data_IF_507379834522
#
_entry.id   IF_507379834522
#
_cell.length_a   1.000
_cell.length_b   1.000
_cell.length_c   1.000
_cell.angle_alpha   90.00
_cell.angle_beta   90.00
_cell.angle_gamma   90.00
#
_symmetry.space_group_name_H-M   'P 1'
#
loop_
_entity.id
_entity.type
_entity.pdbx_description
1 polymer ?
#
# COMPACT_ATOMS: atom_id res chain seq x y z
N UNK A 1 20.55 0.85 21.25
CA UNK A 1 19.66 0.37 20.48
C UNK A 1 19.85 -0.16 19.27
N UNK A 2 19.48 -1.10 18.68
CA UNK A 2 19.38 -2.06 17.63
C UNK A 2 17.74 -1.66 17.26
N UNK A 3 17.56 -1.23 16.26
CA UNK A 3 15.61 -1.65 15.40
C UNK A 3 15.63 -2.34 14.49
N UNK A 4 15.40 -3.28 14.21
CA UNK A 4 14.98 -4.17 13.57
C UNK A 4 14.29 -4.30 12.34
N UNK A 5 13.04 -3.46 12.61
CA UNK A 5 12.10 -3.33 11.48
C UNK A 5 10.40 -2.33 11.97
N UNK A 6 9.88 -2.22 11.39
CA UNK A 6 8.36 -1.61 11.76
C UNK A 6 8.12 -2.76 11.93
N UNK A 7 6.46 -2.48 12.62
CA UNK A 7 5.85 -3.27 12.75
C UNK A 7 4.09 -2.94 12.56
N UNK A 8 3.19 -3.23 11.60
CA UNK A 8 2.32 -3.45 11.45
C UNK A 8 1.07 -4.22 11.19
N UNK A 9 0.09 -3.63 11.94
CA UNK A 9 -0.84 -4.83 12.33
C UNK A 9 -2.46 -4.08 11.71
N UNK A 10 -3.08 -4.95 11.11
CA UNK A 10 -4.48 -4.46 10.81
C UNK A 10 -5.11 -4.90 10.81
N UNK A 11 -6.52 -4.87 11.47
CA UNK A 11 -7.67 -5.52 11.58
C UNK A 11 -8.85 -5.45 10.40
N UNK A 12 -9.27 -7.27 9.57
CA UNK A 12 -9.37 -7.10 8.43
C UNK A 12 -10.49 -7.88 8.96
N UNK A 13 -11.89 -8.16 8.58
CA UNK A 13 -13.16 -8.82 8.73
C UNK A 13 -13.09 -10.19 8.63
N UNK A 14 -12.26 -11.04 7.40
CA UNK A 14 -11.84 -12.26 7.27
C UNK A 14 -10.70 -12.51 6.71
N UNK A 15 -9.68 -13.47 7.30
CA UNK A 15 -8.06 -13.31 7.14
C UNK A 15 -8.17 -14.30 5.76
N UNK A 16 -8.81 -15.57 5.60
CA UNK A 16 -8.58 -16.01 4.85
C UNK A 16 -9.02 -15.17 3.25
N UNK A 17 -9.90 -14.22 3.29
CA UNK A 17 -10.21 -13.58 2.52
C UNK A 17 -9.44 -12.38 2.34
N UNK A 18 -8.42 -12.06 3.20
CA UNK A 18 -7.71 -11.41 3.24
C UNK A 18 -6.47 -11.34 2.41
N UNK A 19 -6.10 -12.65 2.86
CA UNK A 19 -4.64 -13.38 2.50
C UNK A 19 -4.56 -13.36 1.19
N UNK A 20 -5.57 -13.57 0.19
CA UNK A 20 -5.07 -14.15 -1.40
C UNK A 20 -4.42 -12.17 -1.98
N UNK A 21 -5.12 -11.17 -1.26
CA UNK A 21 -5.12 -10.11 -1.50
C UNK A 21 -3.34 -9.68 -1.23
N UNK A 22 -3.12 -9.94 0.07
CA UNK A 22 -1.85 -9.34 0.83
C UNK A 22 -0.25 -10.51 0.27
N UNK A 23 -0.62 -11.48 -0.34
CA UNK A 23 0.20 -12.29 -1.02
C UNK A 23 0.28 -11.73 -2.35
N UNK A 24 -0.56 -11.21 -3.04
CA UNK A 24 -0.40 -10.92 -4.52
C UNK A 24 0.47 -9.17 -4.31
N UNK A 25 0.28 -8.10 -3.14
CA UNK A 25 0.64 -7.30 -2.48
C UNK A 25 2.15 -7.25 -2.65
N UNK A 26 2.23 -8.34 -1.32
CA UNK A 26 3.43 -8.24 -1.06
C UNK A 26 4.86 -9.37 -2.06
N UNK A 27 3.94 -10.17 -3.07
CA UNK A 27 4.69 -11.17 -3.83
C UNK A 27 5.12 -12.11 -2.88
N UNK A 28 4.74 -12.70 -1.76
CA UNK A 28 5.48 -13.55 -0.83
C UNK A 28 4.54 -13.92 -0.08
N UNK A 29 4.93 -15.54 0.59
CA UNK A 29 3.99 -15.97 0.94
C UNK A 29 4.00 -15.48 3.02
N UNK A 30 2.87 -15.73 3.61
CA UNK A 30 2.90 -15.21 5.20
C UNK A 30 3.75 -16.44 5.68
N UNK A 31 4.63 -16.39 6.73
CA UNK A 31 5.37 -17.48 7.61
C UNK A 31 4.54 -17.86 8.46
N UNK A 32 3.56 -17.07 8.71
CA UNK A 32 2.79 -17.89 9.95
C UNK A 32 0.80 -17.67 9.53
N UNK A 33 -0.25 -18.53 9.47
CA UNK A 33 -1.52 -18.67 8.99
C UNK A 33 -2.04 -19.44 10.14
N UNK A 34 -3.18 -18.68 11.05
CA UNK A 34 -3.59 -19.10 11.92
C UNK A 34 -5.47 -18.93 11.74
N UNK A 35 -6.39 -19.55 12.52
CA UNK A 35 -7.96 -19.53 11.65
C UNK A 35 -8.09 -17.61 11.86
N UNK A 36 -7.91 -17.34 12.76
CA UNK A 36 -7.98 -15.71 12.82
C UNK A 36 -6.83 -14.60 12.50
N UNK A 37 -5.76 -15.30 12.17
CA UNK A 37 -4.13 -14.64 12.33
C UNK A 37 -3.55 -14.61 10.89
N UNK A 38 -2.84 -13.76 10.47
CA UNK A 38 -1.81 -14.01 9.40
C UNK A 38 -0.85 -13.10 9.96
N UNK A 39 0.49 -13.64 9.56
CA UNK A 39 1.53 -13.15 9.61
C UNK A 39 2.55 -12.89 8.46
N UNK A 40 2.94 -11.99 7.92
CA UNK A 40 4.13 -11.93 7.14
C UNK A 40 5.52 -11.14 7.45
N UNK A 41 6.47 -12.03 6.66
CA UNK A 41 7.93 -10.70 7.29
C UNK A 41 8.33 -10.41 5.74
N UNK A 42 8.36 -8.94 5.98
CA UNK A 42 8.78 -8.75 4.67
C UNK A 42 10.80 -8.56 4.90
N UNK A 43 11.20 -8.76 3.64
CA UNK A 43 12.65 -8.55 3.73
C UNK A 43 13.51 -7.17 3.42
N UNK A 44 12.58 -7.22 2.47
CA UNK A 44 12.57 -5.45 1.29
C UNK A 44 11.72 -4.84 1.09
N UNK A 45 10.93 -3.88 1.99
CA UNK A 45 11.66 -3.44 2.88
C UNK A 45 11.67 -4.11 4.06
N UNK A 46 12.00 -3.94 4.95
CA UNK A 46 12.24 -4.67 6.06
C UNK A 46 10.89 -4.59 6.80
N UNK A 47 9.77 -5.51 6.90
CA UNK A 47 8.73 -4.86 7.87
C UNK A 47 7.91 -6.22 8.22
N UNK A 48 7.07 -6.44 9.46
CA UNK A 48 6.45 -7.27 10.10
C UNK A 48 5.39 -6.61 10.14
N UNK A 49 4.26 -7.48 9.23
CA UNK A 49 3.19 -7.12 8.95
C UNK A 49 1.92 -8.12 9.30
N UNK A 50 1.55 -7.90 10.26
CA UNK A 50 0.27 -8.82 10.97
C UNK A 50 -1.50 -8.82 10.25
N UNK A 51 -2.49 -9.58 9.66
CA UNK A 51 -3.70 -9.22 9.96
C UNK A 51 -4.30 -10.12 11.41
N UNK A 52 -5.08 -8.90 11.23
CA UNK A 52 -5.81 -9.62 12.85
C UNK A 52 -7.66 -9.83 12.73
N UNK A 53 -8.20 -10.40 12.72
CA UNK A 53 -9.56 -10.99 12.43
C UNK A 53 -10.71 -10.11 13.56
N UNK A 54 -11.40 -9.39 13.22
CA UNK A 54 -11.96 -8.55 14.06
C UNK A 54 -12.96 -7.58 13.36
N UNK A 55 -13.86 -6.82 14.20
CA UNK A 55 -14.10 -5.42 14.12
C UNK A 55 -13.73 -3.93 13.78
N UNK A 56 -14.00 -3.53 12.73
CA UNK A 56 -13.06 -2.34 12.61
C UNK A 56 -13.59 -0.86 13.43
N UNK A 57 -12.52 -0.59 13.63
CA UNK A 57 -12.80 0.43 15.01
C UNK A 57 -12.74 1.42 14.30
N UNK A 58 -13.78 2.59 13.82
CA UNK A 58 -14.35 3.86 12.82
C UNK A 58 -13.55 4.87 14.00
N UNK A 59 -13.34 4.69 15.26
CA UNK A 59 -12.74 6.08 16.00
C UNK A 59 -10.97 5.85 15.66
N UNK A 60 -10.55 5.04 15.09
CA UNK A 60 -9.33 5.04 14.00
C UNK A 60 -8.80 6.05 13.33
N UNK A 61 -9.38 7.28 13.27
CA UNK A 61 -9.71 8.27 12.15
C UNK A 61 -8.20 8.77 11.73
N UNK A 62 -7.64 8.11 12.38
CA UNK A 62 -6.13 8.83 11.55
C UNK A 62 -5.45 8.52 10.94
N UNK A 63 -5.67 7.07 10.72
CA UNK A 63 -4.96 5.84 9.56
C UNK A 63 -6.11 6.33 8.17
N UNK A 64 -4.84 7.07 7.09
CA UNK A 64 -5.80 7.45 5.69
C UNK A 64 -5.57 6.09 5.14
N UNK A 65 -4.27 5.75 4.97
CA UNK A 65 -3.70 5.00 3.58
C UNK A 65 -2.51 3.89 4.30
N UNK A 66 -2.40 3.21 3.72
CA UNK A 66 -0.60 2.32 3.25
C UNK A 66 0.05 2.69 2.25
N UNK A 67 1.24 2.52 2.26
CA UNK A 67 1.84 2.51 0.81
C UNK A 67 2.87 1.63 0.96
N UNK A 68 3.24 1.48 -0.51
CA UNK A 68 4.51 0.71 -0.85
C UNK A 68 5.63 1.51 -1.33
N UNK A 69 6.77 2.15 -1.38
CA UNK A 69 7.97 2.71 -2.31
C UNK A 69 8.76 1.50 -3.20
N UNK A 70 8.90 2.11 -4.45
CA UNK A 70 9.71 1.80 -5.34
C UNK A 70 10.39 2.30 -5.56
N UNK A 71 11.24 1.48 -6.29
CA UNK A 71 12.67 2.60 -6.69
C UNK A 71 12.30 2.99 -7.98
N UNK A 72 11.63 3.20 -9.17
CA UNK A 72 11.22 3.40 -10.16
C UNK A 72 9.84 3.20 -10.75
N UNK A 73 9.29 3.97 -11.69
CA UNK A 73 8.09 3.71 -12.16
C UNK A 73 8.53 2.53 -13.34
N UNK A 74 8.99 2.27 -13.76
CA UNK A 74 9.15 0.50 -14.14
C UNK A 74 8.90 -0.64 -13.31
N UNK A 75 9.20 0.01 -11.94
CA UNK A 75 8.38 -0.92 -10.37
C UNK A 75 7.37 -0.80 -10.26
N UNK A 76 6.81 0.28 -10.52
CA UNK A 76 5.39 0.59 -10.40
C UNK A 76 4.52 -0.04 -11.34
N UNK A 77 4.64 -0.65 -12.47
CA UNK A 77 3.84 -0.95 -13.46
C UNK A 77 4.53 -2.19 -13.70
N UNK A 78 5.45 -2.97 -13.33
CA UNK A 78 5.77 -4.12 -12.65
C UNK A 78 4.61 -4.81 -11.56
N UNK A 79 4.73 -4.00 -10.44
CA UNK A 79 3.39 -4.05 -10.07
C UNK A 79 2.08 -4.20 -10.03
N UNK A 80 1.95 -3.23 -10.65
CA UNK A 80 0.66 -3.28 -12.01
C UNK A 80 0.07 -4.80 -12.15
N UNK A 81 1.07 -4.71 -13.29
CA UNK A 81 0.81 -6.25 -13.92
C UNK A 81 0.47 -7.48 -12.82
N UNK A 82 1.03 -7.71 -11.82
CA UNK A 82 1.10 -8.54 -11.20
C UNK A 82 0.00 -8.45 -10.25
N UNK A 83 -0.76 -7.27 -9.91
CA UNK A 83 -2.11 -7.45 -9.07
C UNK A 83 -2.89 -7.38 -10.09
N UNK A 84 -3.04 -6.53 -11.55
CA UNK A 84 -3.73 -7.05 -12.39
C UNK A 84 -4.28 -8.52 -12.53
N UNK A 85 -2.72 -9.51 -12.81
CA UNK A 85 -3.07 -11.02 -12.78
C UNK A 85 -3.72 -11.69 -11.69
N UNK A 86 -4.10 -11.19 -11.10
CA UNK A 86 -4.74 -12.07 -9.68
C UNK A 86 -5.77 -11.27 -9.73
N UNK A 87 -6.04 -10.05 -10.76
CA UNK A 87 -8.07 -9.81 -11.26
C UNK A 87 -8.21 -8.80 -10.30
N UNK A 88 -7.19 -8.10 -9.13
CA UNK A 88 -7.18 -6.43 -8.75
C UNK A 88 -7.93 -5.47 -9.24
N UNK A 89 -8.75 -5.01 -9.04
CA UNK A 89 -9.05 -3.10 -9.93
C UNK A 89 -8.05 -2.43 -9.33
N UNK A 90 -7.55 -1.65 -10.11
CA UNK A 90 -6.58 -1.11 -10.28
C UNK A 90 -6.48 0.64 -10.53
N UNK A 91 -6.07 1.55 -9.54
CA UNK A 91 -6.29 2.91 -9.92
C UNK A 91 -4.93 3.82 -10.39
N UNK A 92 -4.73 4.33 -11.54
CA UNK A 92 -3.60 4.86 -11.94
C UNK A 92 -3.59 6.04 -11.71
N UNK A 93 -2.61 6.75 -11.00
CA UNK A 93 -2.27 8.19 -10.87
C UNK A 93 -0.95 8.33 -11.38
N UNK A 94 -0.24 8.95 -12.79
CA UNK A 94 0.83 9.25 -13.09
C UNK A 94 1.13 10.46 -13.48
N UNK A 95 2.47 10.57 -13.10
CA UNK A 95 2.88 12.28 -13.22
C UNK A 95 2.34 12.96 -12.71
N UNK A 96 2.00 13.06 -11.49
CA UNK A 96 1.33 13.28 -10.09
C UNK A 96 1.67 14.13 -8.61
N UNK A 97 1.86 15.25 -8.90
CA UNK A 97 2.47 16.20 -7.67
C UNK A 97 1.71 15.79 -6.22
N UNK A 98 2.14 15.36 -5.46
CA UNK A 98 1.76 14.57 -4.05
C UNK A 98 2.87 14.60 -2.74
N UNK A 99 2.47 15.57 -1.52
CA UNK A 99 4.04 15.34 -0.38
C UNK A 99 4.70 16.13 -1.19
N UNK A 100 4.74 17.13 -1.58
CA UNK A 100 5.36 18.02 -2.62
C UNK A 100 6.92 17.20 -3.27
N UNK A 101 6.65 16.32 -4.19
CA UNK A 101 6.95 15.62 -4.65
C UNK A 101 6.66 14.78 -5.83
N UNK A 102 7.37 14.87 -7.28
CA UNK A 102 6.30 14.09 -8.54
C UNK A 102 6.61 12.89 -8.41
N UNK A 103 5.39 12.18 -8.83
CA UNK A 103 5.40 10.42 -8.29
C UNK A 103 4.52 10.00 -9.29
N UNK A 104 4.72 8.59 -10.00
CA UNK A 104 3.97 7.36 -10.41
C UNK A 104 3.57 6.99 -9.58
N UNK A 105 1.93 6.49 -9.24
CA UNK A 105 1.74 5.57 -8.65
C UNK A 105 0.35 4.90 -9.11
N UNK A 106 0.09 3.58 -8.61
CA UNK A 106 -1.18 3.19 -8.47
C UNK A 106 -1.94 2.64 -7.24
N UNK A 107 -3.05 2.43 -7.26
CA UNK A 107 -4.07 2.53 -5.92
C UNK A 107 -4.98 1.23 -5.86
N UNK A 108 -4.61 0.43 -4.86
CA UNK A 108 -5.49 -1.01 -4.78
C UNK A 108 -6.20 -0.75 -3.40
N UNK A 109 -6.86 -1.27 -3.47
CA UNK A 109 -7.88 -1.81 -1.89
C UNK A 109 -7.92 -3.25 -1.49
N UNK A 110 -7.76 -3.42 -0.28
CA UNK A 110 -8.08 -4.61 0.56
C UNK A 110 -9.29 -4.74 0.70
N UNK A 111 -10.02 -6.40 0.72
CA UNK A 111 -11.33 -6.77 0.71
C UNK A 111 -11.98 -5.76 1.44
N UNK A 112 -11.66 -5.18 2.72
CA UNK A 112 -12.32 -4.56 3.63
C UNK A 112 -12.50 -2.98 2.93
N UNK A 113 -11.43 -2.30 2.09
CA UNK A 113 -11.60 -1.45 1.63
C UNK A 113 -10.23 -0.05 2.23
N UNK A 114 -9.97 -0.91 2.86
CA UNK A 114 -8.04 -0.56 3.23
C UNK A 114 -7.43 0.12 1.62
N UNK A 115 -7.39 1.36 1.85
CA UNK A 115 -6.52 1.67 0.13
C UNK A 115 -4.84 1.43 0.94
N UNK A 116 -4.05 1.02 -0.58
CA UNK A 116 -3.20 1.07 -0.47
C UNK A 116 -2.12 1.51 -1.85
N UNK A 117 -1.36 2.48 -1.24
CA UNK A 117 -0.73 2.81 -3.18
C UNK A 117 1.08 2.44 -3.13
N UNK A 118 1.14 1.96 -4.44
CA UNK A 118 2.25 1.52 -4.79
C UNK A 118 3.05 2.76 -5.94
N UNK A 119 3.76 3.22 -4.96
CA UNK A 119 4.73 4.53 -5.87
C UNK A 119 6.17 4.56 -6.04
N UNK A 120 6.40 5.84 -6.86
CA UNK A 120 7.62 6.13 -7.30
C UNK A 120 7.83 7.22 -7.04
N UNK A 121 9.03 7.55 -6.47
CA UNK A 121 9.32 9.47 -6.74
C UNK A 121 9.83 9.40 -7.79
N UNK A 122 9.73 10.15 -8.81
CA UNK A 122 10.47 10.57 -9.97
C UNK A 122 10.83 11.96 -10.19
N UNK A 123 10.60 12.84 -9.11
CA UNK A 123 11.21 14.34 -8.65
C UNK A 123 11.27 14.28 -7.70
N UNK A 124 11.92 14.57 -6.88
CA UNK A 124 11.91 14.73 -5.33
C UNK A 124 11.58 16.13 -4.76
N UNK A 125 12.26 17.03 -5.77
CA UNK A 125 11.55 18.67 -5.45
C UNK A 125 11.25 19.28 -6.80
N UNK A 126 9.98 19.02 -7.49
CA UNK A 126 9.88 19.70 -8.36
C UNK A 126 9.69 21.30 -8.73
N UNK A 127 9.66 21.68 -9.78
CA UNK A 127 9.82 23.10 -9.93
C UNK A 127 8.23 23.65 -9.98
N UNK A 128 7.58 24.05 -9.20
CA UNK A 128 6.21 24.96 -8.59
C UNK A 128 5.62 25.04 -9.90
N UNK A 129 6.71 25.73 -11.07
CA UNK A 129 5.72 26.33 -12.31
C UNK A 129 5.86 25.10 -13.27
N UNK A 130 6.33 24.05 -13.06
CA UNK A 130 6.11 22.37 -14.10
C UNK A 130 5.00 22.30 -13.75
N UNK A 131 4.32 21.85 -14.48
CA UNK A 131 3.01 21.30 -14.27
C UNK A 131 2.77 20.28 -14.39
N UNK A 132 2.24 18.97 -13.20
CA UNK A 132 0.77 18.37 -13.36
C UNK A 132 0.16 18.64 -12.17
N UNK A 133 -1.12 18.21 -12.79
CA UNK A 133 -2.12 18.14 -11.65
C UNK A 133 -1.89 17.48 -10.32
N UNK A 134 -1.60 18.29 -9.33
CA UNK A 134 -2.18 17.63 -8.00
C UNK A 134 -3.24 16.23 -7.55
N UNK A 135 -2.65 15.26 -6.83
CA UNK A 135 -3.38 13.96 -6.82
C UNK A 135 -4.26 14.20 -6.06
N UNK A 136 -5.97 14.19 -6.23
CA UNK A 136 -6.75 14.20 -5.12
C UNK A 136 -6.91 12.94 -4.22
N UNK A 137 -6.60 11.94 -4.60
CA UNK A 137 -6.39 10.69 -3.76
C UNK A 137 -5.26 11.00 -2.74
N UNK A 138 -4.38 11.50 -2.80
CA UNK A 138 -3.04 12.09 -1.41
C UNK A 138 -2.93 12.86 -1.45
N UNK A 139 -3.81 14.02 -1.34
CA UNK A 139 -4.11 14.96 -0.60
C UNK A 139 -5.62 14.94 0.10
N UNK A 140 -6.53 14.03 -0.38
CA UNK A 140 -7.77 14.26 0.22
C UNK A 140 -7.69 13.94 2.07
N UNK A 141 -8.04 14.83 2.67
CA UNK A 141 -8.06 14.72 3.84
C UNK A 141 -9.42 13.43 3.71
N UNK A 142 -9.04 12.47 4.91
CA UNK A 142 -10.15 11.32 4.84
C UNK A 142 -11.22 11.21 4.55
N UNK A 143 -11.35 10.79 3.01
CA UNK A 143 -12.42 10.52 2.64
C UNK A 143 -12.94 8.83 2.43
#
# INVERSE_FOLDING_TARGET
MAVLRPHLALTVADVQRSLPFYRALFGVEPIKVRPAYAKFELAEPALNFTLNEGERDDRLGAFNHAGIQVSSADDVLMARMRLQREGLAIFDEMDTDCCYARQDKIWVRDPDGTPWEIFAVTDADPDPTSKPAASPACCASGA
#
